data_IF_292002213292
#
_entry.id   IF_292002213292
#
_cell.length_a   1.000
_cell.length_b   1.000
_cell.length_c   1.000
_cell.angle_alpha   90.00
_cell.angle_beta   90.00
_cell.angle_gamma   90.00
#
_symmetry.space_group_name_H-M   'P 1'
#
loop_
_entity.id
_entity.type
_entity.pdbx_description
1 polymer ?
#
# COMPACT_ATOMS: atom_id res chain seq x y z
N UNK A 1 2.01 -7.42 -12.85
CA UNK A 1 2.69 -5.91 -12.33
C UNK A 1 2.81 -5.20 -11.01
N UNK A 2 3.63 -5.07 -10.27
CA UNK A 2 3.19 -4.28 -8.82
C UNK A 2 3.37 -2.59 -9.70
N UNK A 3 2.60 -1.71 -9.40
CA UNK A 3 2.62 0.14 -10.00
C UNK A 3 2.18 0.51 -8.97
N UNK A 4 3.20 1.51 -8.64
CA UNK A 4 2.97 2.41 -7.16
C UNK A 4 1.63 4.12 -8.16
N UNK A 5 1.45 4.21 -7.52
CA UNK A 5 0.52 5.61 -7.73
C UNK A 5 0.67 6.43 -6.79
N UNK A 6 0.63 7.79 -6.75
CA UNK A 6 0.54 9.11 -6.33
C UNK A 6 -1.06 9.34 -5.89
N UNK A 7 -0.87 10.10 -5.11
CA UNK A 7 -2.86 10.37 -4.12
C UNK A 7 -3.27 10.56 -5.20
N UNK A 8 -3.30 11.45 -5.96
CA UNK A 8 -3.82 12.26 -7.00
C UNK A 8 -4.62 11.34 -8.00
N UNK A 9 -3.41 10.36 -8.48
CA UNK A 9 -3.62 9.07 -9.52
C UNK A 9 -4.20 8.53 -8.87
N UNK A 10 -4.53 8.09 -7.54
CA UNK A 10 -5.25 6.86 -7.41
C UNK A 10 -6.33 7.41 -7.01
N UNK A 11 -6.43 8.65 -6.38
CA UNK A 11 -8.32 8.94 -6.00
C UNK A 11 -8.93 9.23 -7.50
N UNK A 12 -8.09 10.01 -8.39
CA UNK A 12 -9.24 9.56 -9.76
C UNK A 12 -9.58 8.20 -10.44
N UNK A 13 -8.85 7.38 -10.33
CA UNK A 13 -8.60 6.01 -10.65
C UNK A 13 -10.04 5.68 -9.96
N UNK A 14 -10.16 5.61 -8.22
CA UNK A 14 -11.15 4.99 -7.94
C UNK A 14 -12.42 6.13 -7.67
N UNK A 15 -12.43 7.13 -8.55
CA UNK A 15 -13.88 8.18 -8.59
C UNK A 15 -14.12 7.87 -10.05
N UNK A 16 -13.24 7.81 -11.23
CA UNK A 16 -13.61 7.89 -12.62
C UNK A 16 -13.87 6.27 -12.77
N UNK A 17 -12.86 5.38 -12.53
CA UNK A 17 -12.82 4.18 -13.35
C UNK A 17 -13.75 3.32 -12.03
N UNK A 18 -14.46 3.56 -11.31
CA UNK A 18 -15.03 2.75 -9.99
C UNK A 18 -14.29 1.66 -9.84
N UNK A 19 -13.12 1.63 -9.56
CA UNK A 19 -12.11 0.16 -9.07
C UNK A 19 -12.21 -0.32 -8.08
N UNK A 20 -12.43 -1.20 -7.67
CA UNK A 20 -12.96 -2.40 -6.74
C UNK A 20 -11.59 -1.91 -5.64
N UNK A 21 -12.09 -1.45 -4.51
CA UNK A 21 -10.75 -1.19 -3.41
C UNK A 21 -10.30 -2.82 -2.91
N UNK A 22 -9.31 -2.84 -3.03
CA UNK A 22 -8.08 -3.75 -2.55
C UNK A 22 -7.50 -3.16 -1.04
N UNK A 23 -8.03 -3.56 0.34
CA UNK A 23 -7.12 -3.44 1.24
C UNK A 23 -6.30 -4.97 1.71
N UNK A 24 -5.06 -4.09 1.68
CA UNK A 24 -3.92 -5.27 1.51
C UNK A 24 -3.50 -5.10 3.10
N UNK A 25 -3.83 -5.88 3.94
CA UNK A 25 -2.68 -6.01 5.20
C UNK A 25 -1.53 -6.45 4.84
N UNK A 26 -0.33 -5.67 5.95
CA UNK A 26 1.20 -5.45 5.40
C UNK A 26 1.82 -5.72 6.99
N UNK A 27 2.69 -6.02 7.44
CA UNK A 27 3.34 -6.31 8.64
C UNK A 27 4.79 -5.63 8.31
N UNK A 28 5.34 -4.37 8.82
CA UNK A 28 6.67 -4.20 8.57
C UNK A 28 7.60 -4.86 9.25
N UNK A 29 8.74 -4.44 9.51
CA UNK A 29 10.18 -5.25 9.90
C UNK A 29 10.44 -4.52 11.20
N UNK A 30 9.50 -3.84 11.63
CA UNK A 30 9.58 -3.22 12.84
C UNK A 30 8.12 -3.27 14.01
N UNK A 31 7.39 -4.49 12.97
CA UNK A 31 6.22 -4.91 13.54
C UNK A 31 4.99 -4.68 14.18
N UNK A 32 5.17 -2.67 12.79
CA UNK A 32 3.57 -1.97 12.92
C UNK A 32 2.85 -3.08 11.64
N UNK A 33 2.07 -3.44 12.13
CA UNK A 33 1.07 -3.80 11.25
C UNK A 33 -0.02 -2.54 10.86
N UNK A 34 -0.18 -2.98 8.86
CA UNK A 34 -1.30 -1.79 8.57
C UNK A 34 -1.64 -2.34 7.17
N UNK A 35 -2.62 -1.28 6.60
CA UNK A 35 -3.50 -1.52 5.74
C UNK A 35 -2.49 -0.49 4.33
N UNK A 36 -2.54 -1.29 3.47
CA UNK A 36 -2.26 -0.35 2.01
C UNK A 36 -3.46 -0.36 0.80
N UNK A 37 -3.59 0.40 0.18
CA UNK A 37 -4.89 0.31 -0.62
C UNK A 37 -4.27 0.20 -1.65
N UNK A 38 -4.80 -0.91 -2.59
CA UNK A 38 -5.08 -1.10 -3.81
C UNK A 38 -5.95 -1.75 -4.67
N UNK A 39 -5.73 -1.80 -6.17
CA UNK A 39 -6.74 -2.20 -6.81
C UNK A 39 -6.15 -3.24 -7.98
N UNK A 40 -6.84 -3.96 -8.48
CA UNK A 40 -6.18 -4.74 -9.41
C UNK A 40 -6.91 -4.04 -11.34
N UNK A 41 -6.08 -3.98 -12.22
CA UNK A 41 -6.61 -3.97 -13.23
C UNK A 41 -5.78 -5.05 -14.24
N UNK A 42 -6.42 -5.86 -14.50
CA UNK A 42 -6.03 -6.86 -14.81
C UNK A 42 -5.33 -8.23 -14.23
N UNK A 43 -3.71 -8.09 -15.07
CA UNK A 43 -2.82 -8.82 -13.91
C UNK A 43 -1.93 -7.89 -12.82
N UNK A 44 -2.36 -6.48 -13.16
CA UNK A 44 -1.38 -5.56 -12.61
C UNK A 44 -2.15 -5.06 -11.24
N UNK A 45 -1.37 -4.87 -10.40
CA UNK A 45 -1.71 -4.31 -9.15
C UNK A 45 -1.11 -2.82 -8.69
N UNK A 46 -1.98 -2.12 -8.72
CA UNK A 46 -2.16 -0.38 -8.54
C UNK A 46 -1.89 -0.08 -7.00
N UNK A 47 -1.18 0.20 -6.39
CA UNK A 47 -1.19 0.70 -4.64
C UNK A 47 -0.71 2.20 -4.36
N UNK A 48 -1.64 2.54 -3.13
CA UNK A 48 -1.17 3.62 -2.78
C UNK A 48 0.11 3.25 -1.76
N UNK A 49 1.38 3.96 -1.95
CA UNK A 49 2.61 3.92 -1.29
C UNK A 49 1.95 4.35 0.76
N UNK A 50 0.61 4.74 1.23
CA UNK A 50 0.69 5.02 2.31
C UNK A 50 0.11 4.08 3.16
N UNK A 51 0.37 3.79 4.22
CA UNK A 51 0.27 2.61 5.48
C UNK A 51 -0.58 3.57 6.12
N UNK A 52 -1.96 3.06 6.34
CA UNK A 52 -2.86 3.37 7.68
C UNK A 52 -2.61 1.79 8.50
N UNK A 53 -2.24 2.70 9.51
CA UNK A 53 -1.57 1.44 11.00
C UNK A 53 -3.17 2.29 11.95
N UNK A 54 -2.56 1.31 12.91
CA UNK A 54 -3.33 1.45 14.25
C UNK A 54 -3.28 2.67 14.86
N UNK A 55 -4.42 3.65 15.37
CA UNK A 55 -3.93 5.00 16.06
C UNK A 55 -2.34 5.30 16.92
N UNK A 56 -2.03 4.24 17.70
CA UNK A 56 -1.43 3.98 18.11
C UNK A 56 -0.06 3.86 18.05
N UNK A 57 0.09 3.46 16.94
CA UNK A 57 1.54 3.45 15.89
C UNK A 57 1.77 4.62 14.89
N UNK A 58 0.50 5.44 14.78
CA UNK A 58 0.81 6.83 13.90
C UNK A 58 1.57 7.73 14.48
N UNK A 59 2.13 8.34 15.06
CA UNK A 59 3.47 8.99 15.92
C UNK A 59 4.92 8.06 15.61
N UNK A 60 4.86 6.68 15.46
CA UNK A 60 5.85 6.20 15.61
C UNK A 60 6.36 5.44 14.10
N UNK A 61 5.08 5.68 13.39
CA UNK A 61 5.27 5.43 12.05
C UNK A 61 5.47 6.94 10.95
N UNK A 62 5.11 8.60 12.22
CA UNK A 62 5.70 9.40 11.37
C UNK A 62 7.13 9.85 11.47
N UNK A 63 7.71 9.48 12.58
CA UNK A 63 8.93 9.32 12.83
C UNK A 63 10.38 8.32 12.17
N UNK A 64 9.54 7.70 11.39
CA UNK A 64 9.99 6.53 10.40
C UNK A 64 10.66 7.68 8.87
N UNK A 65 11.76 6.91 8.55
CA UNK A 65 12.33 7.58 7.27
C UNK A 65 11.42 7.18 6.38
N UNK A 66 10.98 8.20 5.64
CA UNK A 66 9.96 8.37 4.36
C UNK A 66 10.20 7.42 3.01
N UNK A 67 11.46 7.45 2.67
CA UNK A 67 12.32 6.46 1.63
C UNK A 67 12.82 5.20 2.13
N UNK A 68 12.59 4.62 3.12
CA UNK A 68 12.86 3.23 3.68
C UNK A 68 11.10 2.53 3.93
N UNK A 69 10.46 3.24 4.40
CA UNK A 69 9.11 2.60 4.75
C UNK A 69 8.66 2.70 3.17
N UNK A 70 8.72 4.02 1.99
CA UNK A 70 7.90 2.86 0.97
C UNK A 70 8.92 2.18 0.12
N UNK A 71 10.38 2.08 0.16
CA UNK A 71 10.71 0.76 -0.16
C UNK A 71 10.28 -0.65 0.04
N UNK A 72 10.52 -0.66 2.05
CA UNK A 72 9.85 -1.54 2.43
C UNK A 72 8.37 -2.00 2.12
N UNK A 73 7.50 -0.84 2.57
CA UNK A 73 5.57 -1.08 1.53
C UNK A 73 6.32 -1.77 0.14
N UNK A 74 7.04 -1.13 -0.85
CA UNK A 74 7.07 -1.57 -1.92
C UNK A 74 7.63 -3.36 -1.87
N UNK A 75 8.32 -3.46 -1.14
CA UNK A 75 8.74 -5.49 -1.00
C UNK A 75 7.49 -5.86 -0.50
N UNK A 76 6.99 -5.35 0.82
CA UNK A 76 6.00 -6.31 1.64
C UNK A 76 4.52 -6.58 0.34
N UNK A 77 4.36 -5.55 -0.67
CA UNK A 77 3.43 -5.68 -1.57
C UNK A 77 3.83 -6.71 -2.76
N UNK A 78 4.88 -6.52 -2.88
CA UNK A 78 5.37 -7.26 -4.51
C UNK A 78 5.14 -8.77 -3.52
N UNK A 79 5.59 -8.76 -2.49
CA UNK A 79 5.61 -10.55 -1.68
C UNK A 79 4.09 -11.11 -1.63
N UNK A 80 3.07 -9.90 -1.46
CA UNK A 80 1.76 -10.26 -1.12
C UNK A 80 0.82 -10.64 -2.52
N UNK A 81 1.27 -10.19 -3.59
CA UNK A 81 1.08 -10.37 -5.09
C UNK A 81 1.46 -11.49 -5.36
N UNK A 82 2.65 -11.87 -5.29
CA UNK A 82 3.17 -13.04 -5.59
C UNK A 82 2.35 -14.43 -4.56
N UNK A 83 2.30 -14.10 -3.52
CA UNK A 83 1.26 -15.17 -2.64
C UNK A 83 -0.02 -15.14 -2.82
N UNK A 84 -0.59 -14.36 -3.65
CA UNK A 84 -1.92 -14.22 -3.86
C UNK A 84 -2.20 -14.98 -5.28
N UNK A 85 -1.23 -15.54 -5.63
CA UNK A 85 -1.86 -16.39 -7.49
C UNK A 85 -1.43 -17.84 -7.06
#
# INVERSE_FOLDING_TARGET
MVVRLNPVEFAKAMMKKKKQLVPTPIVLDNEIAGIVYGYYEGEDFYYLDRLDVDVSKKEELREMNVMELRQEIALKIKIFVANSN
#
